data_IF_676975529068
#
_entry.id   IF_676975529068
#
_cell.length_a   1.000
_cell.length_b   1.000
_cell.length_c   1.000
_cell.angle_alpha   90.00
_cell.angle_beta   90.00
_cell.angle_gamma   90.00
#
_symmetry.space_group_name_H-M   'P 1'
#
loop_
_entity.id
_entity.type
_entity.pdbx_description
1 polymer ?
#
# COMPACT_ATOMS: atom_id res chain seq x y z
N UNK A 1 -10.63 6.15 -29.48
CA UNK A 1 -10.52 6.89 -27.98
C UNK A 1 -11.48 8.26 -28.21
N UNK A 2 -12.43 8.70 -27.33
CA UNK A 2 -12.97 10.13 -27.59
C UNK A 2 -12.39 11.09 -26.54
N UNK A 3 -11.99 12.16 -27.06
CA UNK A 3 -11.82 13.40 -26.34
C UNK A 3 -11.99 13.70 -24.81
N UNK A 4 -11.25 13.78 -23.69
CA UNK A 4 -11.15 14.32 -22.32
C UNK A 4 -12.60 15.04 -21.83
N UNK A 5 -12.50 15.80 -23.10
CA UNK A 5 -13.82 17.18 -23.21
C UNK A 5 -14.96 16.29 -23.69
N UNK A 6 -15.12 15.15 -23.95
CA UNK A 6 -16.31 15.03 -24.19
C UNK A 6 -17.64 14.73 -23.27
N UNK A 7 -19.04 14.72 -23.67
CA UNK A 7 -20.30 14.61 -22.63
C UNK A 7 -20.10 13.56 -22.07
N UNK A 8 -19.13 12.16 -22.73
CA UNK A 8 -19.22 10.87 -22.56
C UNK A 8 -18.79 10.30 -21.33
N UNK A 9 -17.45 11.19 -21.61
CA UNK A 9 -16.46 10.85 -20.68
C UNK A 9 -16.24 11.82 -19.35
N UNK A 10 -17.06 12.65 -19.26
CA UNK A 10 -17.13 14.09 -18.35
C UNK A 10 -18.23 13.23 -17.46
N UNK A 11 -19.36 12.65 -17.93
CA UNK A 11 -20.18 11.42 -17.49
C UNK A 11 -19.85 10.33 -16.91
N UNK A 12 -19.03 9.88 -17.28
CA UNK A 12 -18.13 8.31 -17.11
C UNK A 12 -17.22 8.99 -15.40
N UNK A 13 -16.70 10.09 -15.84
CA UNK A 13 -15.88 10.17 -14.62
C UNK A 13 -16.19 11.49 -13.52
N UNK A 14 -17.50 11.53 -13.54
CA UNK A 14 -18.73 12.23 -12.62
C UNK A 14 -19.07 11.07 -11.98
N UNK A 15 -19.81 9.52 -12.61
CA UNK A 15 -20.40 8.42 -11.72
C UNK A 15 -19.06 7.92 -10.82
N UNK A 16 -17.54 8.04 -11.55
CA UNK A 16 -16.72 7.36 -10.92
C UNK A 16 -16.34 7.77 -9.38
N UNK A 17 -16.10 9.46 -9.39
CA UNK A 17 -16.38 10.08 -8.34
C UNK A 17 -17.43 10.34 -7.33
N UNK A 18 -18.34 9.66 -8.13
CA UNK A 18 -19.72 9.59 -7.29
C UNK A 18 -20.01 8.33 -6.36
N UNK A 19 -19.35 7.48 -7.08
CA UNK A 19 -19.28 6.18 -6.26
C UNK A 19 -18.01 6.04 -5.31
N UNK A 20 -16.85 6.86 -5.45
CA UNK A 20 -16.28 7.08 -4.31
C UNK A 20 -17.03 7.97 -2.63
N UNK A 21 -17.50 8.72 -3.23
CA UNK A 21 -18.33 9.31 -2.27
C UNK A 21 -19.31 8.39 -1.33
N UNK A 22 -20.10 7.59 -2.64
CA UNK A 22 -20.80 6.67 -1.89
C UNK A 22 -20.17 5.76 -1.09
N UNK A 23 -18.71 5.38 -1.15
CA UNK A 23 -18.16 4.37 -0.23
C UNK A 23 -17.51 5.22 0.53
N UNK A 24 -17.53 6.32 0.52
CA UNK A 24 -17.52 7.33 2.15
C UNK A 24 -18.06 7.08 3.46
N UNK A 25 -19.60 6.79 2.89
CA UNK A 25 -20.31 6.81 3.98
C UNK A 25 -20.41 5.16 4.10
N UNK A 26 -19.80 4.57 3.91
CA UNK A 26 -20.16 3.12 4.00
C UNK A 26 -18.73 2.72 4.28
N UNK A 27 -17.73 3.14 4.37
CA UNK A 27 -16.34 2.50 4.23
C UNK A 27 -16.28 2.36 6.11
N UNK A 28 -16.91 2.85 6.92
CA UNK A 28 -16.70 2.49 8.57
C UNK A 28 -17.23 1.20 8.51
N UNK A 29 -18.11 1.22 8.45
CA UNK A 29 -18.86 -0.47 8.63
C UNK A 29 -18.11 -1.65 7.34
N UNK A 30 -17.77 -1.26 6.15
CA UNK A 30 -16.59 -1.97 5.66
C UNK A 30 -15.03 -2.72 6.12
N UNK A 31 -14.74 -1.59 7.08
CA UNK A 31 -13.62 -1.80 7.76
C UNK A 31 -14.15 -2.48 9.54
N UNK A 32 -15.47 -2.31 10.02
CA UNK A 32 -15.68 -2.96 11.12
C UNK A 32 -15.61 -4.81 10.30
N UNK A 33 -16.24 -4.77 9.55
CA UNK A 33 -16.92 -6.14 8.60
C UNK A 33 -15.24 -6.89 8.71
N UNK A 34 -14.58 -6.25 7.98
CA UNK A 34 -13.15 -7.18 7.46
C UNK A 34 -12.29 -7.49 9.03
N UNK A 35 -12.54 -6.14 9.54
CA UNK A 35 -11.28 -6.68 11.02
C UNK A 35 -12.13 -8.10 11.74
N UNK A 36 -13.44 -8.03 11.83
CA UNK A 36 -14.46 -9.17 12.50
C UNK A 36 -13.56 -10.38 11.33
N UNK A 37 -13.54 -10.56 10.39
CA UNK A 37 -13.41 -11.38 9.33
C UNK A 37 -11.90 -12.20 9.36
N UNK A 38 -10.55 -10.93 9.90
CA UNK A 38 -9.55 -11.55 10.10
C UNK A 38 -9.64 -13.18 11.46
N UNK A 39 -10.38 -13.08 11.95
CA UNK A 39 -10.84 -13.93 12.97
C UNK A 39 -11.66 -15.20 12.47
N UNK A 40 -12.72 -15.44 11.12
CA UNK A 40 -13.40 -16.13 10.53
C UNK A 40 -12.48 -17.65 10.82
N UNK A 41 -13.74 -18.83 10.85
CA UNK A 41 -13.18 -19.90 10.53
C UNK A 41 -12.96 -20.52 9.11
N UNK A 42 -12.81 -19.70 8.28
CA UNK A 42 -13.30 -19.94 6.73
C UNK A 42 -12.11 -19.47 6.29
N UNK A 43 -10.35 -19.97 5.90
CA UNK A 43 -10.04 -19.30 5.34
C UNK A 43 -9.69 -18.34 4.22
N UNK A 44 -10.62 -18.13 3.52
CA UNK A 44 -11.28 -17.93 1.97
C UNK A 44 -11.71 -16.34 2.65
N UNK A 45 -12.26 -16.46 3.72
CA UNK A 45 -12.82 -14.82 4.78
C UNK A 45 -11.95 -14.60 5.11
N UNK A 46 -10.77 -15.52 5.32
CA UNK A 46 -9.55 -14.55 6.16
C UNK A 46 -8.60 -13.91 4.93
N UNK A 47 -8.77 -14.31 3.69
CA UNK A 47 -7.56 -14.20 2.75
C UNK A 47 -8.50 -12.90 2.18
N UNK A 48 -9.83 -12.81 2.14
CA UNK A 48 -10.44 -11.95 1.63
C UNK A 48 -10.21 -10.58 2.24
N UNK A 49 -10.68 -10.60 3.77
CA UNK A 49 -10.70 -9.51 4.70
C UNK A 49 -8.96 -9.00 4.49
N UNK A 50 -7.80 -9.76 4.75
CA UNK A 50 -6.71 -9.16 4.66
C UNK A 50 -6.29 -8.60 3.52
N UNK A 51 -7.10 -8.91 2.08
CA UNK A 51 -6.52 -8.34 1.01
C UNK A 51 -7.23 -7.28 0.88
N UNK A 52 -8.49 -6.82 1.45
CA UNK A 52 -9.37 -5.77 1.41
C UNK A 52 -9.04 -4.28 2.51
N UNK A 53 -8.66 -4.94 3.35
CA UNK A 53 -7.31 -4.40 4.49
C UNK A 53 -6.40 -3.40 3.45
N UNK A 54 -5.62 -4.58 2.46
CA UNK A 54 -4.31 -3.66 1.72
C UNK A 54 -5.07 -2.83 1.24
N UNK A 55 -5.69 -2.81 0.12
CA UNK A 55 -6.45 -2.34 -0.63
C UNK A 55 -7.30 -0.94 0.28
N UNK A 56 -7.53 -0.88 1.29
CA UNK A 56 -8.06 0.60 1.96
C UNK A 56 -6.91 1.28 2.21
N UNK A 57 -5.83 0.46 3.15
CA UNK A 57 -5.19 1.17 3.82
C UNK A 57 -3.66 1.39 3.28
N UNK A 58 -3.14 0.67 2.22
CA UNK A 58 -1.89 0.78 1.47
C UNK A 58 -2.10 1.33 -0.50
N UNK A 59 -3.77 1.51 -0.26
CA UNK A 59 -3.86 1.57 -1.89
C UNK A 59 -3.63 0.83 -2.82
N UNK A 60 -2.87 -0.53 -2.58
CA UNK A 60 -2.80 -1.51 -3.29
C UNK A 60 -3.53 -1.83 -4.66
N UNK A 61 -3.06 -2.23 -5.83
CA UNK A 61 -3.55 -2.72 -7.38
C UNK A 61 -4.76 -4.01 -6.47
N UNK A 62 -5.55 -4.50 -7.14
CA UNK A 62 -6.02 -5.22 -7.16
C UNK A 62 -5.30 -6.17 -8.40
N UNK A 63 -4.52 -7.07 -8.52
CA UNK A 63 -3.67 -7.67 -9.82
C UNK A 63 -4.78 -8.38 -10.36
N UNK A 64 -5.21 -8.07 -11.62
CA UNK A 64 -5.76 -8.94 -12.77
C UNK A 64 -4.99 -10.25 -13.36
N UNK A 65 -6.05 -10.97 -13.34
CA UNK A 65 -4.86 -12.42 -14.20
C UNK A 65 -4.51 -11.57 -15.78
N UNK A 66 -3.50 -11.77 -15.63
CA UNK A 66 -2.87 -11.95 -16.79
C UNK A 66 -2.91 -10.50 -17.92
N UNK A 67 -2.38 -9.43 -17.64
CA UNK A 67 -1.28 -9.11 -18.78
C UNK A 67 -0.06 -8.98 -18.30
N UNK A 68 0.88 -9.04 -19.32
CA UNK A 68 2.04 -10.21 -19.75
C UNK A 68 3.20 -9.14 -19.24
N UNK A 69 2.23 -8.06 -18.85
CA UNK A 69 3.54 -6.37 -18.26
C UNK A 69 3.27 -6.25 -16.58
N UNK A 70 2.25 -7.23 -16.20
CA UNK A 70 2.05 -7.02 -14.55
C UNK A 70 2.94 -7.86 -13.65
N UNK A 71 3.22 -7.38 -12.87
CA UNK A 71 3.29 -8.69 -11.77
C UNK A 71 2.79 -8.46 -10.99
N UNK A 72 2.15 -9.72 -10.51
CA UNK A 72 1.17 -10.06 -9.58
C UNK A 72 1.49 -10.24 -8.01
N UNK A 73 0.70 -8.31 -7.82
CA UNK A 73 1.44 -8.07 -6.10
C UNK A 73 1.09 -9.18 -4.87
N UNK A 74 0.44 -10.37 -5.65
CA UNK A 74 -0.07 -11.11 -4.49
C UNK A 74 1.01 -12.53 -4.46
N UNK A 75 2.42 -11.93 -4.82
CA UNK A 75 2.80 -14.07 -4.77
C UNK A 75 3.70 -13.22 -3.52
N UNK A 76 3.80 -14.32 -2.91
CA UNK A 76 4.10 -14.50 -1.92
C UNK A 76 5.92 -14.31 -1.43
N UNK A 77 6.75 -14.16 -2.26
CA UNK A 77 8.02 -13.89 -2.81
C UNK A 77 7.85 -12.11 -2.51
N UNK A 78 7.20 -11.41 -2.54
CA UNK A 78 6.87 -10.03 -2.64
C UNK A 78 6.55 -9.48 -1.09
N UNK A 79 6.37 -10.41 0.03
CA UNK A 79 6.03 -9.76 1.40
C UNK A 79 7.17 -10.42 1.95
N UNK A 80 8.05 -10.32 3.12
CA UNK A 80 9.11 -10.17 4.12
C UNK A 80 7.86 -10.03 5.52
N UNK A 81 8.00 -11.39 6.39
CA UNK A 81 7.49 -10.73 8.10
C UNK A 81 8.95 -10.64 8.63
N UNK A 82 8.49 -9.73 9.42
CA UNK A 82 9.43 -8.91 10.40
C UNK A 82 8.57 -8.83 11.92
N UNK A 83 9.00 -10.20 12.51
CA UNK A 83 8.39 -10.72 13.88
C UNK A 83 8.73 -10.16 14.76
N UNK A 84 9.54 -9.22 14.85
CA UNK A 84 9.98 -8.12 16.03
C UNK A 84 9.28 -6.75 16.30
N UNK A 85 8.20 -6.15 14.71
CA UNK A 85 7.58 -5.15 15.27
C UNK A 85 5.95 -5.59 14.73
N UNK A 86 5.59 -6.51 14.09
CA UNK A 86 4.70 -6.84 13.23
C UNK A 86 4.50 -6.24 12.15
N UNK A 87 5.88 -5.54 11.63
CA UNK A 87 6.07 -5.12 10.42
C UNK A 87 5.80 -5.72 8.83
N UNK A 88 5.61 -5.60 7.71
CA UNK A 88 5.33 -6.34 6.49
C UNK A 88 6.01 -5.57 5.66
N UNK A 89 7.23 -5.87 5.28
CA UNK A 89 7.77 -5.46 4.04
C UNK A 89 7.53 -6.04 2.43
N UNK A 90 7.13 -4.93 2.02
CA UNK A 90 6.75 -5.14 0.19
C UNK A 90 7.37 -4.76 -0.24
N UNK A 91 8.21 -6.03 -1.35
CA UNK A 91 9.14 -5.61 -2.33
C UNK A 91 8.65 -6.35 -3.57
N UNK A 92 8.59 -5.28 -4.81
CA UNK A 92 8.01 -5.96 -5.94
C UNK A 92 7.59 -4.96 -6.84
N UNK A 93 8.18 -5.41 -8.25
CA UNK A 93 8.13 -4.81 -9.40
C UNK A 93 6.81 -4.36 -9.38
N UNK A 94 5.58 -3.28 -9.69
CA UNK A 94 4.85 -2.51 -9.89
C UNK A 94 4.80 -2.59 -11.60
N UNK A 95 3.68 -1.86 -11.98
CA UNK A 95 3.29 -1.27 -13.38
C UNK A 95 4.47 -0.80 -14.12
N UNK A 96 4.89 -0.71 -15.07
CA UNK A 96 6.11 -0.05 -15.89
C UNK A 96 7.28 -0.73 -15.42
N UNK A 97 7.11 -1.82 -14.40
CA UNK A 97 8.11 -2.31 -13.72
C UNK A 97 9.21 -1.21 -12.59
N UNK A 98 8.15 -0.51 -11.90
CA UNK A 98 8.84 0.25 -11.29
C UNK A 98 8.45 -0.28 -10.27
N UNK A 99 9.67 0.00 -8.91
CA UNK A 99 9.93 -1.25 -7.80
C UNK A 99 9.11 -0.51 -6.66
N UNK A 100 8.14 -1.07 -5.97
CA UNK A 100 7.65 -0.76 -4.98
C UNK A 100 8.03 -1.42 -3.56
N UNK A 101 8.98 -0.30 -2.81
CA UNK A 101 9.44 -1.37 -1.60
C UNK A 101 8.79 -0.15 -0.37
N UNK A 102 8.46 -1.11 0.61
CA UNK A 102 7.66 -0.21 1.68
C UNK A 102 7.46 -1.56 2.80
N UNK A 103 7.87 -0.74 4.03
CA UNK A 103 7.37 -1.57 5.42
C UNK A 103 6.45 -1.17 6.02
N UNK A 104 5.80 -1.82 6.20
CA UNK A 104 4.69 -1.24 7.28
C UNK A 104 4.30 -1.66 8.32
N UNK A 105 4.02 -1.62 9.46
CA UNK A 105 3.16 -1.94 10.50
C UNK A 105 1.84 -2.23 10.08
N UNK A 106 1.47 -3.52 10.73
CA UNK A 106 0.15 -4.52 10.30
C UNK A 106 -0.29 -4.43 11.73
N UNK A 107 -1.84 -4.72 11.64
CA UNK A 107 -2.38 -5.19 13.16
C UNK A 107 -1.79 -6.56 13.16
N UNK A 108 -1.71 -6.78 14.48
CA UNK A 108 -1.25 -8.21 15.33
C UNK A 108 -1.78 -9.66 14.36
N UNK A 109 -3.34 -9.29 13.91
CA UNK A 109 -4.05 -10.32 13.45
C UNK A 109 -3.59 -10.51 11.80
N UNK A 110 -3.42 -9.52 11.17
CA UNK A 110 -3.06 -9.54 9.76
C UNK A 110 -1.88 -9.95 9.87
N UNK A 111 -0.82 -9.90 10.37
CA UNK A 111 0.79 -10.57 10.44
C UNK A 111 0.55 -11.99 10.77
N UNK A 112 -0.50 -12.68 11.79
CA UNK A 112 -0.34 -13.81 12.26
C UNK A 112 -1.17 -14.32 11.24
N UNK A 113 -2.32 -13.79 10.31
CA UNK A 113 -2.82 -14.19 9.05
C UNK A 113 -1.91 -14.66 8.04
N UNK A 114 -1.12 -13.47 7.42
CA UNK A 114 -0.09 -13.55 6.66
C UNK A 114 1.26 -14.75 6.97
N UNK A 115 1.58 -14.70 8.17
CA UNK A 115 2.38 -15.83 8.66
C UNK A 115 1.64 -17.58 8.48
N UNK A 116 0.10 -17.78 8.39
CA UNK A 116 -0.37 -18.61 8.08
C UNK A 116 -0.75 -18.82 6.39
N UNK A 117 -0.48 -17.96 5.73
CA UNK A 117 -1.05 -17.93 4.35
C UNK A 117 0.26 -18.23 3.77
N UNK A 118 1.31 -17.75 4.19
CA UNK A 118 2.61 -18.05 3.71
C UNK A 118 2.91 -19.91 4.17
N UNK A 119 2.46 -20.43 4.90
CA UNK A 119 2.39 -21.68 5.65
C UNK A 119 2.85 -22.49 4.17
N UNK A 120 3.31 -23.72 4.70
CA UNK A 120 3.68 -24.74 3.48
C UNK A 120 3.68 -24.08 1.76
N UNK A 121 4.00 -22.53 1.24
CA UNK A 121 4.23 -22.07 0.66
C UNK A 121 5.73 -21.59 -0.16
N UNK A 122 6.07 -21.76 -1.42
CA UNK A 122 7.53 -21.44 -1.60
C UNK A 122 7.10 -20.42 -3.01
N UNK A 123 8.00 -19.05 -2.83
CA UNK A 123 8.52 -18.30 -3.36
C UNK A 123 7.43 -17.09 -4.96
N UNK A 124 6.77 -18.65 -5.42
CA UNK A 124 6.15 -17.83 -6.76
C UNK A 124 4.66 -18.26 -6.61
N UNK A 125 4.31 -19.03 -5.09
CA UNK A 125 3.02 -19.61 -5.35
C UNK A 125 2.11 -18.15 -4.45
N UNK A 126 0.65 -18.58 -4.82
CA UNK A 126 -0.25 -17.20 -4.37
C UNK A 126 -0.31 -16.94 -2.95
N UNK A 127 -0.28 -15.99 -1.96
CA UNK A 127 -0.62 -15.54 -0.83
C UNK A 127 -2.01 -16.06 -0.80
N UNK A 128 -2.26 -15.55 -1.48
CA UNK A 128 -4.23 -15.59 -1.20
C UNK A 128 -5.05 -16.38 -2.47
N UNK A 129 -4.35 -17.87 -2.39
CA UNK A 129 -4.69 -19.21 -2.99
C UNK A 129 -6.07 -19.49 -3.43
N UNK A 130 -7.06 -18.48 -2.28
CA UNK A 130 -8.49 -19.01 -2.26
C UNK A 130 -9.10 -17.86 -2.81
N UNK A 131 -8.40 -16.26 -3.25
CA UNK A 131 -8.76 -15.65 -3.49
C UNK A 131 -8.23 -15.07 -4.56
N UNK A 132 -9.48 -14.48 -5.94
CA UNK A 132 -9.26 -13.66 -7.49
C UNK A 132 -10.03 -12.71 -7.20
N UNK A 133 -9.88 -11.53 -8.23
CA UNK A 133 -10.02 -10.48 -8.66
C UNK A 133 -11.84 -10.92 -8.91
N UNK A 134 -12.30 -11.55 -9.41
CA UNK A 134 -13.93 -11.54 -9.73
C UNK A 134 -14.25 -11.98 -8.71
N UNK A 135 -14.28 -13.10 -7.16
CA UNK A 135 -14.49 -13.44 -6.28
C UNK A 135 -14.28 -11.95 -5.33
N UNK A 136 -13.34 -11.01 -5.03
CA UNK A 136 -12.99 -9.85 -4.44
C UNK A 136 -14.22 -9.22 -4.91
N UNK A 137 -14.13 -8.90 -6.13
CA UNK A 137 -15.13 -7.54 -6.79
C UNK A 137 -16.79 -8.23 -6.52
N UNK A 138 -17.01 -9.23 -6.79
CA UNK A 138 -18.78 -9.79 -6.15
C UNK A 138 -18.49 -9.36 -5.15
N UNK A 139 -18.06 -9.72 -4.16
CA UNK A 139 -17.95 -9.52 -2.40
C UNK A 139 -18.49 -8.00 -2.41
N UNK A 140 -16.97 -7.19 -3.14
CA UNK A 140 -17.33 -5.63 -2.85
C UNK A 140 -19.02 -5.10 -3.29
N UNK A 141 -19.08 -5.68 -4.53
CA UNK A 141 -20.07 -5.31 -5.47
C UNK A 141 -21.43 -6.14 -4.23
N UNK A 142 -21.55 -6.81 -3.51
CA UNK A 142 -22.68 -7.35 -2.52
C UNK A 142 -22.69 -6.35 -1.23
N UNK A 143 -21.96 -5.18 -0.61
CA UNK A 143 -21.96 -4.60 0.03
C UNK A 143 -21.90 -2.95 0.07
N UNK A 144 -21.34 -3.14 -1.82
CA UNK A 144 -22.57 -1.82 -2.37
C UNK A 144 -22.54 -1.91 -3.72
N UNK A 145 -23.45 -1.56 -4.54
CA UNK A 145 -23.75 -1.59 -5.89
C UNK A 145 -23.15 -1.13 -6.28
N UNK A 146 -22.01 -1.44 -7.64
CA UNK A 146 -20.73 -0.90 -8.30
C UNK A 146 -19.51 -0.67 -7.68
N UNK A 147 -19.58 -1.36 -6.40
CA UNK A 147 -18.16 -1.13 -5.61
C UNK A 147 -17.40 -2.29 -6.29
N UNK A 148 -16.15 -1.51 -5.94
CA UNK A 148 -14.98 -2.43 -6.65
C UNK A 148 -13.57 -2.30 -6.26
N UNK A 149 -12.34 -2.66 -6.21
CA UNK A 149 -11.33 -2.59 -5.58
C UNK A 149 -11.05 -1.21 -6.32
N UNK A 150 -10.89 -0.85 -7.49
CA UNK A 150 -10.97 0.22 -8.42
C UNK A 150 -10.96 1.21 -7.29
N UNK A 151 -12.59 1.82 -6.85
CA UNK A 151 -13.10 2.93 -6.20
C UNK A 151 -12.73 3.47 -5.22
N UNK A 152 -11.40 2.49 -4.12
CA UNK A 152 -11.17 2.41 -3.23
C UNK A 152 -9.49 3.34 -3.61
N UNK A 153 -8.92 2.96 -4.36
CA UNK A 153 -8.17 4.11 -4.83
C UNK A 153 -8.75 5.62 -5.36
N UNK A 154 -9.64 5.64 -5.93
CA UNK A 154 -10.18 7.09 -6.12
C UNK A 154 -10.46 7.40 -4.61
N UNK A 155 -11.02 6.65 -3.88
CA UNK A 155 -11.63 7.29 -2.64
C UNK A 155 -10.24 7.84 -1.82
N UNK A 156 -9.28 6.70 -1.54
CA UNK A 156 -8.37 7.38 -1.22
C UNK A 156 -7.62 8.92 -1.68
N UNK A 157 -7.17 8.89 -2.84
CA UNK A 157 -6.82 9.80 -3.34
C UNK A 157 -8.00 11.18 -3.26
N UNK A 158 -9.42 10.84 -3.11
CA UNK A 158 -10.23 11.79 -3.09
C UNK A 158 -10.14 11.96 -1.57
N UNK A 159 -9.35 11.75 -0.87
CA UNK A 159 -9.84 11.99 1.25
C UNK A 159 -8.69 13.38 1.14
N UNK A 160 -9.19 14.27 1.50
CA UNK A 160 -8.03 15.06 1.88
C UNK A 160 -7.04 14.84 2.95
N UNK A 161 -5.23 15.41 2.59
CA UNK A 161 -4.53 14.77 3.36
C UNK A 161 -4.41 15.43 4.55
N UNK A 162 -4.36 14.64 5.47
CA UNK A 162 -4.12 14.54 7.33
C UNK A 162 -2.40 14.97 7.54
N UNK A 163 -2.80 16.24 7.28
CA UNK A 163 -1.16 16.65 8.46
C UNK A 163 -1.45 16.88 9.19
N UNK A 164 -0.15 15.55 9.55
CA UNK A 164 0.05 15.13 10.87
C UNK A 164 1.38 14.88 11.29
N UNK A 165 1.81 16.32 11.18
CA UNK A 165 2.65 16.68 11.51
C UNK A 165 3.32 18.12 11.71
N UNK A 166 3.16 18.91 12.72
CA UNK A 166 3.40 20.18 13.15
C UNK A 166 4.88 20.49 12.63
N UNK A 167 5.19 20.65 11.21
CA UNK A 167 6.53 21.50 11.13
C UNK A 167 6.51 21.14 9.83
N UNK A 168 6.23 21.87 8.37
CA UNK A 168 6.62 22.46 7.20
C UNK A 168 6.28 22.68 5.96
N UNK A 169 5.80 24.37 5.66
CA UNK A 169 5.31 24.37 4.70
C UNK A 169 5.32 23.56 3.08
N UNK A 170 4.50 22.86 2.40
CA UNK A 170 4.95 22.43 1.53
C UNK A 170 3.58 22.23 0.39
N UNK A 171 3.80 22.66 -1.10
CA UNK A 171 2.03 23.15 -1.51
C UNK A 171 2.39 21.51 -2.48
N UNK A 172 1.95 20.16 -1.76
CA UNK A 172 1.00 19.03 -1.95
C UNK A 172 0.04 18.62 -2.34
N UNK A 173 -1.01 19.51 -2.98
CA UNK A 173 -2.34 19.24 -3.95
C UNK A 173 -2.21 18.87 -5.47
N UNK A 174 -0.80 18.80 -5.92
CA UNK A 174 -1.09 18.44 -7.05
C UNK A 174 -0.39 16.99 -7.30
N UNK A 175 0.65 16.40 -6.15
CA UNK A 175 1.05 15.50 -6.54
C UNK A 175 0.04 13.85 -6.37
N UNK A 176 -1.22 14.18 -5.90
CA UNK A 176 -1.68 13.03 -5.97
C UNK A 176 -2.87 13.06 -6.99
N UNK A 177 -3.11 14.12 -8.28
CA UNK A 177 -3.54 14.02 -8.96
C UNK A 177 -2.99 13.70 -10.32
N UNK A 178 -1.56 13.57 -9.95
CA UNK A 178 -0.17 13.21 -10.92
C UNK A 178 -0.73 11.35 -11.08
N UNK A 179 -1.31 10.64 -9.96
CA UNK A 179 -1.14 9.16 -9.94
C UNK A 179 -2.46 8.83 -10.96
N UNK A 180 -2.45 8.67 -11.57
CA UNK A 180 -3.99 8.78 -12.75
C UNK A 180 -3.59 9.32 -14.04
N UNK A 181 -2.04 9.67 -14.51
CA UNK A 181 -1.74 9.87 -15.45
C UNK A 181 0.12 9.67 -15.68
N UNK A 182 0.32 8.66 -16.23
CA UNK A 182 1.34 8.22 -16.69
C UNK A 182 2.43 9.36 -17.05
N UNK A 183 3.73 9.16 -17.05
CA UNK A 183 5.13 10.09 -16.48
C UNK A 183 6.03 10.62 -15.48
N UNK A 184 6.68 9.89 -14.91
CA UNK A 184 8.07 10.75 -14.25
C UNK A 184 7.82 11.68 -14.04
N UNK A 185 8.85 11.79 -12.31
CA UNK A 185 9.56 12.82 -12.24
C UNK A 185 10.60 11.71 -10.86
N UNK A 186 11.58 11.57 -10.99
CA UNK A 186 12.93 11.13 -10.46
C UNK A 186 12.64 11.65 -9.05
N UNK A 187 12.22 12.28 -8.05
CA UNK A 187 12.34 12.30 -6.40
C UNK A 187 12.10 11.44 -5.50
N UNK A 188 13.25 11.13 -5.30
CA UNK A 188 13.24 10.16 -3.59
C UNK A 188 12.10 11.12 -2.69
N UNK A 189 11.11 10.71 -2.81
CA UNK A 189 10.32 10.88 -1.65
C UNK A 189 9.23 9.29 -1.44
N UNK A 190 10.07 8.11 -1.73
CA UNK A 190 9.84 6.96 -0.64
C UNK A 190 9.37 7.67 0.64
N UNK A 191 8.41 8.00 0.79
CA UNK A 191 7.27 7.94 2.02
C UNK A 191 5.99 7.25 2.01
N UNK A 192 5.36 6.09 2.65
CA UNK A 192 4.32 5.46 2.42
C UNK A 192 3.24 6.33 2.53
N UNK A 193 2.01 6.60 2.83
CA UNK A 193 0.88 7.40 3.15
C UNK A 193 0.87 7.06 4.85
N UNK A 194 1.87 5.93 5.68
CA UNK A 194 1.33 5.71 6.96
C UNK A 194 3.04 5.40 7.02
N UNK A 195 3.52 5.90 7.28
CA UNK A 195 5.19 5.77 7.68
C UNK A 195 5.25 6.28 9.79
N UNK A 196 5.33 4.94 10.63
CA UNK A 196 4.97 4.98 11.58
C UNK A 196 6.75 4.88 11.91
N UNK A 197 7.52 5.49 12.89
CA UNK A 197 8.95 5.44 13.22
C UNK A 197 9.33 3.97 13.42
N UNK A 198 8.39 3.21 14.36
CA UNK A 198 8.29 2.02 14.72
C UNK A 198 8.62 0.81 14.17
N UNK A 199 8.54 0.92 12.89
CA UNK A 199 9.33 -0.39 11.44
C UNK A 199 10.32 0.73 11.19
N UNK A 200 10.90 1.83 11.49
CA UNK A 200 11.90 2.23 10.58
C UNK A 200 13.30 2.29 11.45
N UNK A 201 13.99 1.61 12.28
CA UNK A 201 15.21 1.29 13.23
C UNK A 201 16.10 0.22 13.01
N UNK A 202 17.27 0.79 12.27
CA UNK A 202 18.85 -0.13 12.60
C UNK A 202 18.82 -0.99 11.30
N UNK A 203 19.38 -0.77 10.13
CA UNK A 203 19.94 -1.46 9.50
C UNK A 203 21.32 -0.37 8.46
N UNK A 204 22.50 -0.01 9.24
CA UNK A 204 23.55 0.44 8.72
C UNK A 204 23.89 1.68 9.46
N UNK A 205 24.92 1.36 10.24
CA UNK A 205 26.22 2.19 10.96
C UNK A 205 25.99 2.64 12.55
N UNK A 206 25.96 1.72 13.43
CA UNK A 206 26.67 1.55 14.38
C UNK A 206 28.15 1.27 14.24
N UNK A 207 28.76 2.04 13.38
CA UNK A 207 30.48 1.74 13.43
C UNK A 207 30.68 2.28 14.30
N UNK A 208 31.59 1.41 15.48
CA UNK A 208 32.39 1.68 16.56
C UNK A 208 32.98 2.85 16.07
N UNK A 209 33.05 4.35 16.20
CA UNK A 209 33.94 5.47 15.88
C UNK A 209 34.68 5.69 17.08
N UNK A 210 34.86 4.53 18.11
CA UNK A 210 36.14 5.24 19.18
C UNK A 210 37.24 3.88 18.83
N UNK A 211 37.25 3.24 17.76
CA UNK A 211 38.31 2.65 17.46
C UNK A 211 39.55 2.86 16.10
N UNK A 212 39.12 3.80 15.62
CA UNK A 212 40.20 4.69 15.08
C UNK A 212 40.91 5.82 15.76
N UNK A 213 42.26 5.12 16.57
CA UNK A 213 42.89 6.18 16.96
C UNK A 213 43.57 6.75 15.61
N UNK A 214 42.70 8.22 15.19
CA UNK A 214 43.71 9.08 14.69
C UNK A 214 44.05 9.89 15.92
N UNK A 215 45.11 10.45 15.81
CA UNK A 215 45.72 11.41 16.45
C UNK A 215 45.37 12.97 16.11
N UNK A 216 44.65 13.90 16.49
CA UNK A 216 44.63 15.51 16.42
C UNK A 216 45.78 16.23 16.48
N UNK A 217 46.45 16.17 15.50
CA UNK A 217 47.58 16.96 15.51
C UNK A 217 46.97 18.66 15.78
N UNK A 218 47.00 19.60 16.33
CA UNK A 218 46.65 20.84 16.17
C UNK A 218 47.78 21.96 15.53
N UNK A 219 47.60 22.56 14.43
CA UNK A 219 48.43 23.12 14.07
C UNK A 219 48.01 24.47 14.65
N UNK A 220 49.75 24.93 15.26
CA UNK A 220 50.23 25.85 15.91
C UNK A 220 49.93 27.15 15.33
N UNK A 221 49.14 28.18 15.48
CA UNK A 221 48.96 29.40 14.75
C UNK A 221 50.39 30.04 15.54
N UNK A 222 51.39 30.79 14.98
CA UNK A 222 52.58 31.12 14.70
C UNK A 222 52.58 32.91 14.16
N UNK A 223 52.49 33.93 14.51
CA UNK A 223 52.61 35.33 14.55
C UNK A 223 51.63 35.80 13.49
#
# INVERSE_FOLDING_TARGET
MLNPSSKLKGEKDMMKYEKARELKSKIGKIRDDYVVDFKSKEMRVRQRSVALYFIDKLALRAGNEKDEDQADTWNTSHYTLRKTEFCVEFDFLGKDSIRYHNIVPVEKRVFKNLQLFMENKKGEDDLFDRLNTTILNEYLNSLMKGLTAKVFRTYNASLPYKNNSRNSQNPMIMELLYANTLVWIPTKLDRPLFEDERCVNKSENDVDIRKMGVSLHSPRLLR
#
